data_IF_944219445597
#
_entry.id   IF_944219445597
#
_cell.length_a   1.000
_cell.length_b   1.000
_cell.length_c   1.000
_cell.angle_alpha   90.00
_cell.angle_beta   90.00
_cell.angle_gamma   90.00
#
_symmetry.space_group_name_H-M   'P 1'
#
loop_
_entity.id
_entity.type
_entity.pdbx_description
1 polymer ?
#
# COMPACT_ATOMS: atom_id res chain seq x y z
N UNK A 1 -20.50 -31.78 49.58
CA UNK A 1 -19.54 -31.71 48.42
C UNK A 1 -19.61 -31.22 47.09
N UNK A 2 -19.21 -29.99 47.15
CA UNK A 2 -19.24 -29.05 46.20
C UNK A 2 -18.43 -29.75 44.69
N UNK A 3 -19.04 -30.17 43.74
CA UNK A 3 -17.83 -30.24 42.87
C UNK A 3 -17.25 -29.55 41.85
N UNK A 4 -15.80 -29.85 42.01
CA UNK A 4 -14.54 -28.76 41.49
C UNK A 4 -14.70 -28.73 39.95
N UNK A 5 -15.38 -27.57 39.24
CA UNK A 5 -15.22 -27.32 38.10
C UNK A 5 -13.87 -27.68 37.71
N UNK A 6 -13.60 -28.24 37.25
CA UNK A 6 -12.55 -28.11 36.34
C UNK A 6 -12.70 -27.06 35.48
N UNK A 7 -11.76 -26.07 35.61
CA UNK A 7 -11.63 -25.04 34.43
C UNK A 7 -10.34 -25.23 33.28
N UNK A 8 -11.07 -26.43 32.66
CA UNK A 8 -10.04 -26.49 31.29
C UNK A 8 -9.27 -25.09 30.70
N UNK A 9 -8.02 -24.73 30.97
CA UNK A 9 -7.28 -23.51 29.92
C UNK A 9 -7.77 -23.41 28.58
N UNK A 10 -8.51 -21.87 28.55
CA UNK A 10 -9.06 -21.90 26.81
C UNK A 10 -7.40 -21.58 26.33
N UNK A 11 -7.29 -22.18 25.15
CA UNK A 11 -6.22 -22.18 24.69
C UNK A 11 -5.82 -20.41 24.75
N UNK A 12 -4.76 -20.06 24.28
CA UNK A 12 -4.17 -18.65 24.51
C UNK A 12 -4.71 -18.65 23.22
N UNK A 13 -5.24 -17.71 23.04
CA UNK A 13 -5.73 -16.70 21.50
C UNK A 13 -4.96 -15.93 21.28
N UNK A 14 -3.69 -15.15 22.39
CA UNK A 14 -2.98 -14.22 22.21
C UNK A 14 -1.66 -15.29 21.41
N UNK A 15 -1.77 -15.98 21.38
CA UNK A 15 -0.23 -16.68 20.51
C UNK A 15 -1.03 -16.32 18.56
N UNK A 16 -2.37 -16.67 18.56
CA UNK A 16 -2.78 -16.14 17.04
C UNK A 16 -2.73 -15.49 16.44
N UNK A 17 -2.22 -14.34 17.37
CA UNK A 17 -2.95 -12.72 16.84
C UNK A 17 -1.32 -12.22 16.40
N UNK A 18 -0.38 -12.98 16.60
CA UNK A 18 0.88 -12.33 16.39
C UNK A 18 1.29 -12.22 15.03
N UNK A 19 1.36 -11.01 14.46
CA UNK A 19 1.72 -10.64 12.93
C UNK A 19 2.65 -11.63 12.80
N UNK A 20 3.01 -12.18 11.04
CA UNK A 20 4.30 -12.48 10.63
C UNK A 20 5.78 -11.58 10.74
N UNK A 21 6.67 -12.38 10.77
CA UNK A 21 7.96 -11.65 10.27
C UNK A 21 7.91 -10.45 9.30
N UNK A 22 8.17 -11.12 8.23
CA UNK A 22 8.15 -11.42 6.66
C UNK A 22 6.54 -11.98 5.80
N UNK A 23 6.81 -11.00 5.17
CA UNK A 23 5.43 -11.59 3.75
C UNK A 23 6.40 -11.38 2.74
N UNK A 24 6.44 -11.96 1.70
CA UNK A 24 6.68 -12.11 0.25
C UNK A 24 5.63 -11.85 -0.24
N UNK A 25 6.00 -10.05 -1.09
CA UNK A 25 4.84 -9.26 -1.24
C UNK A 25 4.84 -9.66 -3.16
N UNK A 26 3.25 -9.66 -3.31
CA UNK A 26 2.34 -10.29 -4.66
C UNK A 26 3.48 -9.27 -5.70
N UNK A 27 3.43 -9.67 -6.78
CA UNK A 27 4.13 -8.68 -7.72
C UNK A 27 3.18 -8.34 -9.07
N UNK A 28 3.48 -7.41 -9.70
CA UNK A 28 2.35 -7.13 -10.96
C UNK A 28 3.11 -7.51 -11.90
N UNK A 29 2.25 -8.90 -13.09
CA UNK A 29 2.29 -9.38 -13.77
C UNK A 29 1.99 -7.82 -15.31
N UNK A 30 3.19 -7.67 -16.23
CA UNK A 30 2.83 -6.50 -17.06
C UNK A 30 1.48 -7.09 -18.29
N UNK A 31 0.97 -5.89 -18.49
CA UNK A 31 0.20 -6.66 -19.75
C UNK A 31 0.44 -5.21 -20.90
N UNK A 32 0.06 -5.54 -21.95
CA UNK A 32 0.43 -4.57 -23.49
C UNK A 32 -0.23 -3.05 -23.06
N UNK A 33 -1.27 -3.21 -22.97
CA UNK A 33 -2.09 -2.09 -22.76
C UNK A 33 -3.15 -1.58 -21.33
N UNK A 34 -3.68 -0.52 -21.20
CA UNK A 34 -4.81 -0.29 -20.56
C UNK A 34 -6.12 -1.40 -20.94
N UNK A 35 -7.20 -1.56 -20.26
CA UNK A 35 -8.57 -2.09 -20.57
C UNK A 35 -9.34 -1.96 -19.82
N UNK A 36 -10.79 -2.47 -19.82
CA UNK A 36 -11.86 -2.52 -19.46
C UNK A 36 -12.43 -3.86 -19.17
N UNK A 37 -12.63 -4.09 -17.73
CA UNK A 37 -13.06 -5.32 -17.06
C UNK A 37 -13.74 -5.27 -15.84
N UNK A 38 -15.24 -5.68 -15.44
CA UNK A 38 -15.30 -5.31 -14.16
C UNK A 38 -14.92 -6.46 -13.41
N UNK A 39 -14.41 -6.96 -12.93
CA UNK A 39 -13.75 -8.14 -12.52
C UNK A 39 -12.54 -6.88 -12.04
N UNK A 40 -11.86 -6.20 -12.44
CA UNK A 40 -10.40 -4.97 -11.81
C UNK A 40 -11.42 -3.89 -11.65
N UNK A 41 -10.16 -3.72 -10.32
CA UNK A 41 -10.17 -2.41 -9.42
C UNK A 41 -8.98 -1.34 -10.09
N UNK A 42 -9.04 -0.66 -10.81
CA UNK A 42 -8.09 0.28 -11.64
C UNK A 42 -7.65 1.72 -10.79
N UNK A 43 -6.23 1.71 -10.24
CA UNK A 43 -5.75 2.82 -9.81
C UNK A 43 -4.19 3.05 -9.75
N UNK A 44 -3.79 3.84 -9.70
CA UNK A 44 -2.06 4.56 -10.49
C UNK A 44 -0.94 3.16 -10.50
N UNK A 45 -0.21 3.66 -10.86
CA UNK A 45 0.88 2.68 -10.63
C UNK A 45 1.70 4.01 -9.85
N UNK A 46 1.75 3.76 -8.69
CA UNK A 46 3.00 4.70 -7.93
C UNK A 46 3.82 4.56 -8.09
N UNK A 47 4.77 5.74 -8.84
CA UNK A 47 6.46 5.77 -8.81
C UNK A 47 7.24 5.89 -7.55
N UNK A 48 7.02 4.66 -6.91
CA UNK A 48 7.55 4.59 -5.70
C UNK A 48 8.37 3.07 -5.34
N UNK A 49 9.00 3.23 -4.17
CA UNK A 49 8.74 1.99 -3.36
C UNK A 49 8.20 1.01 -2.83
N UNK A 50 8.13 -0.45 -3.16
CA UNK A 50 7.15 -1.38 -2.31
C UNK A 50 7.71 -1.60 -1.11
N UNK A 51 6.49 -1.25 -0.35
CA UNK A 51 6.93 -1.94 1.10
C UNK A 51 5.43 -2.34 1.94
N UNK A 52 5.84 -2.80 3.02
CA UNK A 52 4.86 -3.57 3.83
C UNK A 52 5.41 -2.87 4.74
N UNK A 53 3.99 -2.26 5.80
CA UNK A 53 4.04 -1.78 7.17
C UNK A 53 2.87 -2.60 7.99
N UNK A 54 3.90 -2.98 8.94
CA UNK A 54 3.20 -3.79 10.30
C UNK A 54 2.92 -3.28 11.59
N UNK A 55 1.62 -3.15 11.79
CA UNK A 55 1.62 -2.21 12.70
C UNK A 55 0.65 -3.20 14.32
N UNK A 56 1.75 -3.28 15.39
CA UNK A 56 1.29 -4.09 16.21
C UNK A 56 1.95 -3.47 17.67
N UNK A 57 0.34 -3.24 18.65
CA UNK A 57 0.33 -2.67 19.44
C UNK A 57 0.99 -1.15 19.29
N UNK A 58 0.49 -0.07 18.72
CA UNK A 58 1.19 0.84 18.51
C UNK A 58 2.94 1.33 18.48
N UNK A 59 3.58 0.19 17.76
CA UNK A 59 4.45 -0.01 16.89
C UNK A 59 4.09 -0.17 15.56
N UNK A 60 5.99 0.29 15.01
CA UNK A 60 5.36 0.50 13.53
C UNK A 60 6.72 -0.17 13.01
N UNK A 61 6.78 -1.38 12.48
CA UNK A 61 7.92 -2.02 11.58
C UNK A 61 7.81 -1.96 9.67
N UNK A 62 8.46 -1.78 9.27
CA UNK A 62 8.40 -1.81 7.76
C UNK A 62 9.56 -3.06 7.46
N UNK A 63 9.27 -3.75 5.76
CA UNK A 63 9.75 -4.24 5.06
C UNK A 63 9.43 -3.69 3.53
N UNK A 64 10.99 -3.34 3.53
CA UNK A 64 11.04 -2.76 2.16
C UNK A 64 12.36 -3.06 1.14
N UNK A 65 12.07 -3.90 0.21
CA UNK A 65 13.00 -4.24 -0.66
C UNK A 65 14.66 -3.30 -0.57
N UNK A 66 15.77 -4.49 -0.25
CA UNK A 66 17.08 -3.56 -0.25
C UNK A 66 17.39 -2.67 0.63
N UNK A 67 16.20 -2.89 1.68
CA UNK A 67 16.42 -1.52 2.87
C UNK A 67 16.62 -2.84 4.40
N UNK A 68 17.66 -2.31 4.90
CA UNK A 68 17.65 -2.95 6.49
C UNK A 68 16.87 -2.49 7.39
N UNK A 69 16.94 -1.09 7.71
CA UNK A 69 16.25 -0.42 8.52
C UNK A 69 15.42 0.84 7.93
N UNK A 70 14.31 0.19 7.21
CA UNK A 70 13.16 1.39 6.65
C UNK A 70 12.81 2.58 7.33
N UNK A 71 12.89 1.99 8.93
CA UNK A 71 12.27 3.35 9.85
C UNK A 71 13.58 4.25 9.81
N UNK A 72 14.58 4.00 10.04
CA UNK A 72 15.76 5.14 10.13
C UNK A 72 16.01 5.92 8.56
N UNK A 73 15.48 5.20 7.84
CA UNK A 73 15.22 6.12 6.72
C UNK A 73 13.77 6.65 5.96
N UNK A 74 13.18 6.33 6.76
CA UNK A 74 11.78 7.38 6.97
C UNK A 74 11.21 7.20 8.55
N UNK A 75 12.04 8.31 8.77
CA UNK A 75 11.52 8.17 10.24
C UNK A 75 10.26 9.21 10.87
N UNK A 76 10.01 9.82 9.66
CA UNK A 76 8.75 10.67 9.71
C UNK A 76 7.34 9.95 9.68
N UNK A 77 7.53 8.26 9.53
CA UNK A 77 6.66 7.30 9.63
C UNK A 77 6.37 7.16 10.75
N UNK A 78 7.10 7.06 11.68
CA UNK A 78 7.14 6.55 13.21
C UNK A 78 5.47 6.53 13.49
N UNK A 79 5.09 7.62 13.00
CA UNK A 79 3.34 8.08 13.82
C UNK A 79 2.55 7.44 13.23
N UNK A 80 2.73 6.52 12.12
CA UNK A 80 1.71 5.98 11.49
C UNK A 80 0.74 4.73 12.06
N UNK A 81 1.29 4.18 13.29
CA UNK A 81 0.23 3.91 14.06
C UNK A 81 -0.56 4.45 14.87
N UNK A 82 -0.60 5.43 15.31
CA UNK A 82 -1.35 6.42 15.28
C UNK A 82 -2.72 6.52 14.50
N UNK A 83 -2.57 7.00 13.03
CA UNK A 83 -3.59 6.77 11.93
C UNK A 83 -4.20 5.30 11.98
N UNK A 84 -3.91 4.01 12.13
CA UNK A 84 -4.25 3.15 12.03
C UNK A 84 -5.28 2.40 13.05
N UNK A 85 -6.53 2.37 12.89
CA UNK A 85 -7.60 2.00 13.62
C UNK A 85 -7.81 0.56 13.96
N UNK A 86 -6.86 -0.04 14.12
CA UNK A 86 -7.03 -1.72 14.26
C UNK A 86 -5.35 -2.07 15.00
N UNK A 87 -4.92 -3.18 15.95
CA UNK A 87 -4.39 -3.19 16.84
C UNK A 87 -3.08 -4.59 16.10
N UNK A 88 -3.30 -4.79 14.78
CA UNK A 88 -2.62 -5.61 14.12
C UNK A 88 -2.77 -5.54 13.17
N UNK A 89 -2.34 -4.75 12.57
CA UNK A 89 -2.74 -4.65 10.94
C UNK A 89 -1.28 -4.81 9.90
N UNK A 90 -1.08 -5.29 8.80
CA UNK A 90 -0.19 -5.40 7.93
C UNK A 90 -1.37 -4.68 6.77
N UNK A 91 -0.57 -3.52 6.44
CA UNK A 91 -0.31 -2.67 5.06
C UNK A 91 0.71 -2.98 4.00
N UNK A 92 -0.06 -3.55 2.98
CA UNK A 92 0.57 -3.20 1.62
C UNK A 92 0.40 -2.00 0.58
N UNK A 93 2.02 -1.43 0.33
CA UNK A 93 1.73 -0.51 -0.41
C UNK A 93 2.70 0.14 -1.17
N UNK A 94 3.03 1.88 -1.19
CA UNK A 94 4.16 2.31 -2.05
C UNK A 94 4.78 3.31 -1.18
N UNK A 95 5.38 3.91 -0.91
CA UNK A 95 6.97 4.94 -0.33
C UNK A 95 6.71 5.68 -1.52
N UNK A 96 6.55 6.79 -1.56
CA UNK A 96 7.32 8.12 -2.06
C UNK A 96 7.88 9.09 -1.29
N UNK A 97 8.72 9.96 -1.76
CA UNK A 97 9.27 11.04 -1.13
C UNK A 97 8.80 12.36 -2.05
N UNK A 98 7.99 13.42 -2.25
CA UNK A 98 7.23 14.51 -2.17
C UNK A 98 8.68 15.82 -2.06
N UNK A 99 8.66 16.70 -3.37
CA UNK A 99 9.13 17.55 -3.38
C UNK A 99 8.29 18.71 -2.44
N UNK A 100 9.01 19.77 -2.36
CA UNK A 100 8.28 21.60 -1.64
C UNK A 100 7.26 21.46 -2.56
N UNK A 101 6.92 21.07 -3.21
CA UNK A 101 5.36 21.46 -4.05
C UNK A 101 4.48 20.17 -3.94
N UNK A 102 5.28 19.23 -3.49
CA UNK A 102 4.17 18.35 -2.87
C UNK A 102 3.93 16.93 -3.96
N UNK A 103 4.83 17.09 -5.24
CA UNK A 103 5.07 16.18 -6.69
C UNK A 103 5.91 14.74 -6.13
N UNK A 104 5.22 13.89 -6.49
CA UNK A 104 6.46 12.48 -6.15
C UNK A 104 7.80 12.46 -6.84
N UNK A 105 8.89 12.42 -6.33
CA UNK A 105 10.14 12.58 -6.89
C UNK A 105 11.06 11.32 -6.57
N UNK A 106 11.06 10.87 -7.73
CA UNK A 106 11.93 9.55 -7.62
C UNK A 106 13.22 9.95 -7.64
N UNK A 107 14.11 11.20 -7.04
CA UNK A 107 15.16 10.99 -7.24
C UNK A 107 15.66 11.40 -5.75
N UNK A 108 14.68 12.11 -5.14
CA UNK A 108 14.57 12.39 -3.70
C UNK A 108 14.49 11.00 -3.41
N UNK A 109 13.77 10.16 -2.92
CA UNK A 109 12.99 9.03 -3.14
C UNK A 109 14.43 7.94 -3.12
N UNK A 110 15.06 7.80 -4.51
CA UNK A 110 16.56 7.05 -4.69
C UNK A 110 17.36 7.33 -3.66
N UNK A 111 17.70 8.99 -3.20
CA UNK A 111 19.27 9.23 -2.62
C UNK A 111 18.50 8.68 -0.81
N UNK A 112 17.34 9.04 -0.87
CA UNK A 112 16.86 8.16 0.87
C UNK A 112 17.14 6.83 0.86
N UNK A 113 17.03 5.94 -0.70
CA UNK A 113 17.34 4.14 0.23
C UNK A 113 18.51 3.98 -0.08
N UNK A 114 19.54 4.94 -0.94
CA UNK A 114 20.90 4.80 -1.04
C UNK A 114 21.58 4.94 0.08
N UNK A 115 20.76 6.27 1.36
CA UNK A 115 21.63 6.64 2.56
C UNK A 115 21.80 5.77 3.44
N UNK A 116 21.23 4.58 3.65
CA UNK A 116 21.18 3.04 4.51
C UNK A 116 21.13 3.96 5.70
N UNK A 117 20.38 4.25 6.32
CA UNK A 117 19.84 4.82 7.65
C UNK A 117 20.97 6.01 7.92
N UNK A 118 21.73 6.56 7.13
CA UNK A 118 22.66 7.67 8.05
C UNK A 118 21.42 8.58 8.42
N UNK A 119 22.08 9.27 9.52
CA UNK A 119 21.22 10.10 10.50
C UNK A 119 21.52 11.32 9.92
N UNK A 120 20.82 11.59 8.48
CA UNK A 120 21.29 13.09 7.66
C UNK A 120 19.50 13.51 7.83
N UNK A 121 19.42 14.91 7.57
CA UNK A 121 18.24 15.26 7.28
C UNK A 121 17.87 15.20 5.97
N UNK A 122 17.20 14.16 5.19
CA UNK A 122 16.79 14.03 4.38
C UNK A 122 15.90 15.06 3.44
N UNK A 123 16.08 15.09 2.32
CA UNK A 123 15.14 16.32 1.67
C UNK A 123 13.64 15.89 1.25
N UNK A 124 12.92 16.44 0.94
CA UNK A 124 12.25 15.95 0.71
C UNK A 124 10.78 15.28 1.74
N UNK A 125 8.97 15.32 1.34
CA UNK A 125 8.55 14.53 2.76
C UNK A 125 8.00 13.16 2.13
N UNK A 126 8.18 12.24 3.03
CA UNK A 126 7.83 10.69 3.00
C UNK A 126 6.36 10.52 2.57
N UNK A 127 5.48 10.49 1.69
CA UNK A 127 4.22 9.39 1.57
C UNK A 127 3.93 8.09 1.38
N UNK A 128 3.15 7.41 2.52
CA UNK A 128 2.65 6.32 1.99
C UNK A 128 1.33 5.80 1.74
N UNK A 129 1.69 5.32 0.54
CA UNK A 129 0.00 4.89 -0.17
C UNK A 129 -0.35 3.65 0.01
N UNK A 130 -1.22 3.19 0.92
CA UNK A 130 -1.56 1.83 1.19
C UNK A 130 -2.16 1.32 0.00
N UNK A 131 -2.27 0.56 -0.57
CA UNK A 131 -3.47 -0.22 -1.40
C UNK A 131 -4.19 -1.82 -1.06
N UNK A 132 -3.59 -2.15 0.16
CA UNK A 132 -3.92 -3.73 0.44
C UNK A 132 -3.74 -3.73 1.40
N UNK A 133 -4.46 -4.64 2.51
CA UNK A 133 -4.54 -4.78 3.75
C UNK A 133 -4.33 -6.86 4.02
N UNK A 134 -3.73 -6.86 4.54
CA UNK A 134 -3.45 -8.52 4.84
C UNK A 134 -3.90 -8.81 6.01
N UNK A 135 -3.37 -8.01 7.31
CA UNK A 135 -3.79 -8.35 8.55
C UNK A 135 -4.95 -7.21 9.09
N UNK A 136 -5.68 -7.92 10.07
CA UNK A 136 -6.52 -6.47 10.57
C UNK A 136 -6.81 -7.38 12.03
N UNK A 137 -6.99 -6.57 12.88
CA UNK A 137 -6.65 -7.32 14.32
C UNK A 137 -6.44 -8.44 14.21
N UNK A 138 -4.98 -8.69 14.01
CA UNK A 138 -4.23 -9.50 14.08
C UNK A 138 -4.67 -11.05 13.42
N UNK A 139 -5.63 -10.83 12.49
CA UNK A 139 -5.92 -11.72 12.01
C UNK A 139 -5.87 -11.77 10.39
N UNK A 140 -5.57 -12.84 9.72
CA UNK A 140 -5.00 -13.31 8.38
C UNK A 140 -5.94 -12.62 7.74
N UNK A 141 -6.04 -11.56 6.40
CA UNK A 141 -6.95 -11.58 5.18
C UNK A 141 -6.43 -11.86 3.94
N UNK A 142 -5.62 -12.66 3.64
CA UNK A 142 -4.79 -13.23 2.54
C UNK A 142 -5.54 -13.82 2.04
N UNK A 143 -5.97 -14.31 2.61
CA UNK A 143 -7.20 -15.72 1.45
C UNK A 143 -8.74 -15.22 1.43
N UNK A 144 -8.91 -13.57 1.94
CA UNK A 144 -10.28 -13.09 1.83
C UNK A 144 -10.07 -12.77 0.24
N UNK A 145 -11.31 -12.35 -0.05
CA UNK A 145 -10.87 -11.35 -1.81
C UNK A 145 -10.69 -9.66 -1.85
N UNK A 146 -9.72 -9.49 -2.97
CA UNK A 146 -9.35 -7.98 -3.15
C UNK A 146 -10.50 -7.52 -2.36
N UNK A 147 -11.34 -7.12 -2.89
CA UNK A 147 -12.74 -6.18 -2.71
C UNK A 147 -12.97 -6.38 -0.82
N UNK A 148 -12.91 -6.92 -0.68
CA UNK A 148 -13.25 -6.83 0.90
C UNK A 148 -11.85 -6.74 1.78
N UNK A 149 -10.77 -6.91 1.21
CA UNK A 149 -9.65 -6.39 2.18
C UNK A 149 -9.60 -4.78 1.35
N UNK A 150 -10.23 -4.66 0.28
CA UNK A 150 -9.50 -3.23 0.40
C UNK A 150 -11.05 -2.24 0.97
N UNK A 151 -12.22 -3.11 1.05
CA UNK A 151 -13.29 -1.89 2.04
C UNK A 151 -12.82 -2.67 3.16
N UNK A 152 -12.27 -2.71 4.04
CA UNK A 152 -11.74 -3.47 5.70
C UNK A 152 -10.46 -1.80 5.74
N UNK A 153 -9.59 -1.49 4.40
CA UNK A 153 -8.36 -1.00 4.43
C UNK A 153 -8.52 0.61 4.71
N UNK A 154 -9.77 0.96 3.67
CA UNK A 154 -10.89 1.96 3.79
C UNK A 154 -11.60 2.33 5.38
N UNK A 155 -11.56 1.25 5.98
CA UNK A 155 -12.20 1.56 7.34
C UNK A 155 -11.39 1.39 8.54
N UNK A 156 -10.15 1.31 8.40
CA UNK A 156 -9.27 0.99 9.65
C UNK A 156 -8.13 2.22 8.93
N UNK A 157 -7.93 2.65 8.01
CA UNK A 157 -7.14 3.73 7.78
C UNK A 157 -8.09 5.24 7.11
N UNK A 158 -8.12 5.78 8.47
CA UNK A 158 -8.40 7.13 7.74
C UNK A 158 -7.89 7.83 7.15
N UNK A 159 -8.36 8.84 6.51
CA UNK A 159 -7.21 9.87 5.85
C UNK A 159 -6.39 10.51 6.31
N UNK A 160 -5.45 10.74 6.10
CA UNK A 160 -4.17 11.42 6.96
C UNK A 160 -3.08 12.34 5.99
N UNK A 161 -2.23 13.21 6.26
CA UNK A 161 -1.30 13.73 5.07
C UNK A 161 0.02 13.16 4.90
N UNK A 162 0.44 11.74 5.71
CA UNK A 162 1.27 11.02 5.11
C UNK A 162 1.45 9.80 4.93
N UNK A 163 -0.01 8.98 5.52
CA UNK A 163 -0.26 7.76 5.05
C UNK A 163 -1.57 8.06 4.25
N UNK A 164 -1.76 7.09 2.74
CA UNK A 164 -3.15 7.46 2.13
C UNK A 164 -3.94 6.30 1.93
N UNK A 165 -5.04 6.11 1.96
CA UNK A 165 -5.67 5.22 0.80
C UNK A 165 -5.77 5.69 -0.39
N UNK A 166 -5.17 4.93 -1.40
CA UNK A 166 -5.04 4.62 -3.18
C UNK A 166 -6.46 5.29 -3.74
N UNK A 167 -6.98 5.88 -5.07
CA UNK A 167 -8.03 6.02 -4.85
C UNK A 167 -7.66 5.14 -6.36
N UNK A 168 -9.29 4.52 -6.74
CA UNK A 168 -9.52 3.60 -8.07
C UNK A 168 -10.84 3.53 -8.12
N UNK A 169 -11.32 3.02 -9.12
CA UNK A 169 -12.65 2.70 -10.14
C UNK A 169 -12.53 1.05 -10.46
N UNK A 170 -13.86 1.08 -10.28
CA UNK A 170 -14.16 -0.71 -11.16
C UNK A 170 -13.99 -0.62 -12.46
N UNK A 171 -13.86 -1.40 -13.43
CA UNK A 171 -14.11 -1.69 -14.93
C UNK A 171 -13.63 -0.70 -15.75
N UNK A 172 -13.68 0.60 -15.81
CA UNK A 172 -13.35 1.93 -15.73
C UNK A 172 -11.59 1.89 -16.39
N UNK A 173 -10.79 0.89 -16.81
CA UNK A 173 -9.04 0.93 -16.60
C UNK A 173 -8.79 1.77 -17.77
N UNK A 174 -9.48 1.58 -18.72
CA UNK A 174 -9.32 3.02 -20.23
C UNK A 174 -9.23 4.06 -19.82
N UNK A 175 -10.34 4.59 -18.83
CA UNK A 175 -10.75 6.19 -18.75
C UNK A 175 -9.96 6.40 -17.68
N UNK A 176 -9.64 5.67 -16.73
CA UNK A 176 -8.47 5.64 -15.37
C UNK A 176 -7.09 6.06 -16.29
N UNK A 177 -6.81 5.24 -17.34
CA UNK A 177 -5.48 5.80 -17.64
C UNK A 177 -5.40 6.69 -18.90
N UNK A 178 -6.56 7.07 -19.09
CA UNK A 178 -6.60 8.40 -20.01
C UNK A 178 -6.54 9.78 -18.70
N UNK A 179 -7.10 9.44 -17.86
CA UNK A 179 -6.71 10.34 -16.89
C UNK A 179 -5.31 10.99 -16.23
N UNK A 180 -4.92 9.47 -15.73
CA UNK A 180 -3.87 9.54 -15.82
C UNK A 180 -2.62 9.87 -16.38
N UNK A 181 -2.93 9.18 -17.89
CA UNK A 181 -1.98 10.18 -18.72
C UNK A 181 -1.96 11.58 -18.90
N UNK A 182 -3.22 12.23 -18.63
CA UNK A 182 -3.48 13.78 -18.28
C UNK A 182 -2.40 14.16 -17.03
N UNK A 183 -2.64 13.62 -16.19
CA UNK A 183 -1.64 13.84 -15.06
C UNK A 183 0.26 13.19 -15.25
N UNK A 184 0.38 13.10 -15.86
CA UNK A 184 1.74 12.57 -16.28
C UNK A 184 2.25 11.10 -15.77
N UNK A 185 0.95 10.25 -15.58
CA UNK A 185 1.30 8.97 -14.40
C UNK A 185 1.93 7.87 -16.18
N UNK A 186 2.92 7.06 -15.48
CA UNK A 186 3.11 6.28 -17.20
C UNK A 186 2.95 4.72 -16.49
N UNK A 187 1.37 5.00 -16.07
CA UNK A 187 1.23 3.08 -15.54
C UNK A 187 -0.15 2.91 -14.55
N UNK A 188 -0.54 2.17 -15.49
CA UNK A 188 -1.91 1.48 -14.55
C UNK A 188 -1.84 0.42 -13.43
N UNK A 189 -2.62 0.68 -12.44
CA UNK A 189 -2.28 -0.69 -11.63
C UNK A 189 -4.04 -1.65 -11.71
N UNK A 190 -3.98 -2.71 -11.89
CA UNK A 190 -5.03 -3.36 -12.40
C UNK A 190 -5.42 -4.64 -11.39
N UNK A 191 -6.34 -4.66 -10.32
CA UNK A 191 -6.61 -5.76 -9.23
C UNK A 191 -7.48 -6.29 -9.68
N UNK A 192 -7.64 -7.71 -9.43
CA UNK A 192 -8.70 -8.63 -10.07
C UNK A 192 -9.86 -8.53 -8.30
N UNK A 193 -10.75 -7.85 -8.49
CA UNK A 193 -11.86 -8.12 -7.11
C UNK A 193 -11.93 -9.12 -6.35
N UNK A 194 -11.59 -10.38 -7.51
CA UNK A 194 -12.15 -11.50 -6.41
C UNK A 194 -10.42 -12.46 -6.03
N UNK A 195 -9.22 -11.38 -6.38
CA UNK A 195 -8.47 -11.85 -5.84
C UNK A 195 -7.54 -12.29 -4.25
N UNK A 196 -7.09 -13.46 -3.76
CA UNK A 196 -6.47 -13.52 -3.04
C UNK A 196 -4.63 -12.96 -2.94
N UNK A 197 -4.48 -12.58 -1.99
CA UNK A 197 -3.08 -11.94 -1.88
C UNK A 197 -2.02 -13.35 -1.90
N UNK A 198 -1.02 -13.69 -2.66
CA UNK A 198 -0.21 -14.56 -2.64
C UNK A 198 1.05 -13.86 -2.96
N UNK A 199 2.22 -14.24 -2.53
CA UNK A 199 3.45 -13.45 -2.39
C UNK A 199 4.07 -14.11 -3.77
N UNK A 200 4.94 -13.45 -4.11
CA UNK A 200 5.40 -13.67 -6.15
C UNK A 200 4.35 -13.32 -7.42
N UNK A 201 4.80 -13.99 -8.58
CA UNK A 201 3.96 -13.58 -9.21
C UNK A 201 2.65 -13.47 -9.46
N UNK A 202 1.85 -12.53 -9.63
CA UNK A 202 0.30 -11.93 -9.19
C UNK A 202 -0.61 -12.70 -10.31
N UNK A 203 0.08 -12.72 -11.42
CA UNK A 203 -1.04 -13.52 -12.97
C UNK A 203 -1.65 -12.46 -13.07
N UNK A 204 -2.95 -12.99 -13.25
CA UNK A 204 -4.24 -11.83 -13.25
C UNK A 204 -4.94 -11.77 -11.80
N UNK A 205 -4.31 -11.81 -11.30
CA UNK A 205 -4.59 -11.28 -9.49
C UNK A 205 -4.08 -9.80 -9.57
N UNK A 206 -2.97 -9.34 -10.20
CA UNK A 206 -2.48 -8.47 -10.15
C UNK A 206 -1.76 -7.75 -11.17
N UNK A 207 -2.25 -6.71 -12.00
CA UNK A 207 -1.39 -6.43 -13.36
C UNK A 207 -1.19 -5.01 -13.55
N UNK A 208 0.18 -4.38 -14.13
CA UNK A 208 0.12 -3.68 -15.03
C UNK A 208 0.12 -3.17 -16.27
N UNK A 209 -0.52 -2.36 -16.55
CA UNK A 209 -0.57 -1.91 -17.91
C UNK A 209 0.31 -0.23 -18.20
N UNK A 210 1.43 -0.23 -19.41
CA UNK A 210 2.14 1.39 -19.46
C UNK A 210 0.96 2.35 -20.08
N UNK A 211 0.99 3.33 -19.67
CA UNK A 211 0.51 4.76 -20.20
C UNK A 211 1.87 5.54 -20.52
N UNK A 212 1.05 6.34 -21.95
CA UNK A 212 1.63 7.36 -22.50
C UNK A 212 1.55 8.47 -22.10
N UNK A 213 2.30 9.20 -21.24
CA UNK A 213 1.78 10.50 -21.04
C UNK A 213 1.83 11.56 -22.18
N UNK A 214 1.43 12.93 -22.10
CA UNK A 214 2.05 13.79 -23.36
C UNK A 214 3.30 14.32 -22.96
N UNK A 215 3.49 14.72 -23.84
CA UNK A 215 5.18 15.81 -24.09
C UNK A 215 4.64 17.48 -24.10
N UNK A 216 5.39 18.26 -22.97
CA UNK A 216 5.90 17.96 -22.47
C UNK A 216 5.38 17.16 -20.91
N UNK A 217 5.73 16.11 -19.97
CA UNK A 217 5.04 15.20 -19.49
C UNK A 217 5.08 16.26 -18.14
N UNK A 218 3.68 16.09 -17.67
CA UNK A 218 2.85 16.74 -16.67
C UNK A 218 3.73 16.39 -14.85
N UNK A 219 3.65 16.91 -14.00
CA UNK A 219 4.15 16.65 -12.61
C UNK A 219 2.79 17.16 -11.60
N UNK A 220 2.07 16.47 -11.40
CA UNK A 220 1.18 16.80 -10.56
C UNK A 220 1.42 16.44 -9.27
N UNK A 221 1.18 17.30 -8.08
CA UNK A 221 0.87 16.96 -6.72
C UNK A 221 0.65 15.86 -6.20
N UNK A 222 0.93 15.17 -5.43
CA UNK A 222 -0.07 13.75 -4.98
C UNK A 222 -1.53 14.10 -4.85
N UNK A 223 -1.84 14.99 -3.93
CA UNK A 223 -3.23 15.83 -3.43
C UNK A 223 -3.62 15.51 -4.83
N UNK A 224 -3.38 16.02 -6.35
CA UNK A 224 -4.33 15.56 -7.48
C UNK A 224 -4.30 14.82 -7.99
N UNK A 225 -3.40 13.91 -7.64
CA UNK A 225 -3.12 12.41 -8.38
C UNK A 225 -4.33 11.78 -7.49
N UNK A 226 -4.57 12.23 -6.29
CA UNK A 226 -5.79 11.52 -5.61
C UNK A 226 -7.03 11.64 -6.02
N UNK A 227 -6.94 12.87 -6.54
CA UNK A 227 -8.61 13.73 -6.33
C UNK A 227 -9.21 12.71 -7.58
N UNK A 228 -8.66 12.03 -8.52
CA UNK A 228 -8.67 11.46 -10.04
C UNK A 228 -10.22 12.09 -10.12
N UNK A 229 -10.50 12.42 -10.95
CA UNK A 229 -11.60 13.21 -11.34
C UNK A 229 -12.15 12.75 -12.80
N UNK A 230 -12.86 11.69 -12.67
CA UNK A 230 -13.70 10.95 -13.19
C UNK A 230 -15.04 11.62 -13.19
N UNK A 231 -15.24 12.69 -14.37
CA UNK A 231 -16.05 13.29 -13.94
C UNK A 231 -17.17 12.63 -14.94
#
# INVERSE_FOLDING_TARGET
MIGDQLKLPLPDDRASRRLPERIRQMEAEAVDAPFDDPEYFFEPWWPGARALAFVESGDLRMQVSGLSDPIAAFPELRDLPEQVLDEGAVLDGTLLVLDEEGRPDAELLRRRLAGNGTRGRYPGRPAYVASDLLWSEGVSLVKRPFAARRDRLSAVLPAGDRVIVGRGYVQEGTLVAEALAGLGIDGLSARRLSSRYRGGPGREAWLRAPITPPEPRPRPTLALILRLPLS
#
